data_IF_664634602651
#
_entry.id   IF_664634602651
#
_cell.length_a   1.000
_cell.length_b   1.000
_cell.length_c   1.000
_cell.angle_alpha   90.00
_cell.angle_beta   90.00
_cell.angle_gamma   90.00
#
_symmetry.space_group_name_H-M   'P 1'
#
loop_
_entity.id
_entity.type
_entity.pdbx_description
1 polymer ?
#
# COMPACT_ATOMS: atom_id res chain seq x y z
N UNK A 1 -1.68 17.79 12.53
CA UNK A 1 -1.10 16.29 12.58
C UNK A 1 -0.18 16.23 11.35
N UNK A 2 0.87 15.72 11.64
CA UNK A 2 1.92 15.45 10.14
C UNK A 2 1.05 13.98 9.35
N UNK A 3 1.17 13.69 8.11
CA UNK A 3 0.47 12.71 7.60
C UNK A 3 1.24 11.77 8.23
N UNK A 4 2.62 11.60 8.08
CA UNK A 4 3.94 10.38 8.83
C UNK A 4 3.21 9.71 10.04
N UNK A 5 2.41 10.48 10.86
CA UNK A 5 1.61 10.79 12.22
C UNK A 5 0.54 9.65 12.08
N UNK A 6 -0.36 9.74 11.67
CA UNK A 6 -1.31 9.57 11.23
C UNK A 6 -0.97 7.97 11.05
N UNK A 7 -0.33 7.37 9.57
CA UNK A 7 0.05 6.84 9.22
C UNK A 7 0.52 5.55 9.84
N UNK A 8 1.53 6.02 10.96
CA UNK A 8 1.99 5.55 12.47
C UNK A 8 0.96 4.71 13.31
N UNK A 9 -0.08 5.69 13.66
CA UNK A 9 -1.25 5.31 14.29
C UNK A 9 -2.19 4.51 13.35
N UNK A 10 -2.06 4.68 12.02
CA UNK A 10 -3.02 3.39 11.15
C UNK A 10 -2.41 2.05 11.25
N UNK A 11 -1.25 1.71 11.52
CA UNK A 11 -0.04 0.69 11.53
C UNK A 11 -0.32 -0.04 12.72
N UNK A 12 -0.33 0.80 13.83
CA UNK A 12 -0.38 0.81 15.25
C UNK A 12 -1.89 -0.07 15.42
N UNK A 13 -2.96 1.23 15.08
CA UNK A 13 -4.05 0.52 15.46
C UNK A 13 -4.53 -0.48 14.68
N UNK A 14 -4.44 -1.03 13.49
CA UNK A 14 -4.63 -2.12 12.76
C UNK A 14 -2.96 -2.86 13.29
N UNK A 15 -2.31 -2.91 13.83
CA UNK A 15 -1.66 -3.99 14.56
C UNK A 15 -2.62 -4.81 15.72
N UNK A 16 -3.87 -5.63 15.46
CA UNK A 16 -3.95 -6.40 16.66
C UNK A 16 -3.50 -8.01 16.65
N UNK A 17 -2.54 -8.46 17.57
CA UNK A 17 -2.79 -9.70 18.29
C UNK A 17 -3.36 -10.86 17.76
N UNK A 18 -4.49 -11.20 16.69
CA UNK A 18 -5.34 -11.65 15.82
C UNK A 18 -5.37 -11.60 14.56
N UNK A 19 -4.99 -10.77 14.05
CA UNK A 19 -4.57 -10.73 12.45
C UNK A 19 -3.89 -11.21 11.68
N UNK A 20 -2.76 -12.05 12.49
CA UNK A 20 -1.34 -12.35 11.91
C UNK A 20 -1.53 -13.66 11.16
N UNK A 21 -2.76 -13.77 10.38
CA UNK A 21 -3.43 -15.05 9.72
C UNK A 21 -4.39 -14.79 8.53
N UNK A 22 -3.84 -13.49 7.55
CA UNK A 22 -4.37 -12.84 6.61
C UNK A 22 -3.74 -11.74 6.07
N UNK A 23 -2.09 -12.19 5.91
CA UNK A 23 -1.42 -11.55 5.11
C UNK A 23 -0.85 -13.04 4.43
N UNK A 24 -1.66 -13.69 3.65
CA UNK A 24 -0.78 -14.65 2.67
C UNK A 24 0.53 -13.86 2.23
N UNK A 25 1.47 -14.59 2.82
CA UNK A 25 2.69 -14.85 2.53
C UNK A 25 3.23 -15.04 0.79
N UNK A 26 3.40 -13.37 0.41
CA UNK A 26 4.43 -12.97 -1.05
C UNK A 26 5.40 -11.49 -1.05
N UNK A 27 4.96 -10.77 0.23
CA UNK A 27 5.52 -9.55 0.69
C UNK A 27 6.89 -10.58 0.65
N UNK A 28 7.05 -11.38 1.01
CA UNK A 28 8.64 -11.81 1.86
C UNK A 28 9.96 -12.06 0.84
N UNK A 29 9.04 -11.90 -0.44
CA UNK A 29 10.28 -12.10 -1.75
C UNK A 29 10.59 -11.56 -2.70
N UNK A 30 10.13 -9.60 -2.26
CA UNK A 30 11.00 -8.67 -3.10
C UNK A 30 12.34 -8.45 -2.61
N UNK A 31 12.98 -8.33 -3.84
CA UNK A 31 14.64 -7.93 -3.87
C UNK A 31 14.12 -6.79 -3.80
N UNK A 32 14.48 -5.93 -2.76
CA UNK A 32 14.06 -4.30 -2.99
C UNK A 32 15.54 -3.91 -3.45
N UNK A 33 16.90 -4.65 -3.60
CA UNK A 33 17.97 -3.98 -3.89
C UNK A 33 17.66 -3.77 -5.61
N UNK A 34 16.89 -4.72 -5.95
CA UNK A 34 16.06 -4.42 -7.32
C UNK A 34 15.15 -3.42 -7.42
N UNK A 35 15.16 -2.36 -8.46
CA UNK A 35 14.30 -1.35 -8.01
C UNK A 35 12.89 -2.07 -9.46
N UNK A 36 12.88 -2.33 -10.19
CA UNK A 36 12.22 -3.00 -11.19
C UNK A 36 11.33 -4.12 -10.47
N UNK A 37 12.26 -4.80 -9.87
CA UNK A 37 11.57 -5.97 -9.12
C UNK A 37 10.40 -5.16 -8.04
N UNK A 38 10.74 -3.98 -7.56
CA UNK A 38 9.86 -3.41 -6.55
C UNK A 38 9.46 -3.15 -6.68
N UNK A 39 9.01 -2.10 -8.41
CA UNK A 39 8.02 -1.25 -8.56
C UNK A 39 6.69 -1.88 -8.98
N UNK A 40 7.54 -3.34 -9.84
CA UNK A 40 6.37 -4.38 -10.20
C UNK A 40 5.70 -4.79 -9.51
N UNK A 41 5.81 -5.22 -8.55
CA UNK A 41 5.42 -5.56 -6.82
C UNK A 41 4.22 -4.15 -6.86
N UNK A 42 5.06 -3.47 -6.46
CA UNK A 42 3.70 -2.19 -6.01
C UNK A 42 2.45 -1.75 -6.86
N UNK A 43 3.12 -1.84 -8.31
CA UNK A 43 2.25 -1.89 -9.79
C UNK A 43 0.88 -3.19 -9.39
N UNK A 44 1.47 -4.36 -9.10
CA UNK A 44 0.37 -5.57 -9.04
C UNK A 44 0.16 -5.32 -7.82
N UNK A 45 0.02 -4.34 -6.72
CA UNK A 45 -0.56 -4.30 -5.38
C UNK A 45 -2.00 -3.07 -5.70
N UNK A 46 -1.15 -1.92 -6.33
CA UNK A 46 -2.01 -0.79 -7.16
C UNK A 46 -3.36 -1.37 -8.06
N UNK A 47 -3.13 -2.42 -9.21
CA UNK A 47 -4.03 -3.04 -9.73
C UNK A 47 -4.80 -3.92 -8.95
N UNK A 48 -4.43 -4.13 -7.95
CA UNK A 48 -5.93 -4.67 -7.29
C UNK A 48 -6.34 -3.55 -6.45
N UNK A 49 -6.13 -2.74 -5.64
CA UNK A 49 -7.06 -1.51 -5.70
C UNK A 49 -7.84 -1.36 -6.63
N UNK A 50 -7.46 -0.93 -7.87
CA UNK A 50 -8.41 -0.36 -9.08
C UNK A 50 -9.53 -1.46 -9.27
N UNK A 51 -9.16 -2.88 -8.99
CA UNK A 51 -10.28 -4.14 -9.49
C UNK A 51 -11.39 -3.49 -7.81
N UNK A 52 -10.87 -3.41 -6.98
CA UNK A 52 -11.53 -3.57 -5.48
C UNK A 52 -12.62 -1.66 -5.66
N UNK A 53 -11.73 -0.83 -6.53
CA UNK A 53 -12.74 0.17 -6.68
C UNK A 53 -13.25 0.19 -7.98
N UNK A 54 -13.37 -0.75 -8.56
CA UNK A 54 -13.95 -0.75 -9.93
C UNK A 54 -15.41 -1.44 -9.90
N UNK A 55 -15.35 -2.67 -8.72
CA UNK A 55 -16.15 -3.44 -8.33
C UNK A 55 -17.50 -2.30 -6.90
N UNK A 56 -17.11 -1.23 -6.11
CA UNK A 56 -17.36 -0.04 -5.53
C UNK A 56 -18.25 0.41 -6.22
N UNK A 57 -17.46 1.03 -7.42
CA UNK A 57 -18.40 1.63 -8.78
C UNK A 57 -19.46 1.18 -9.66
N UNK A 58 -18.89 -0.49 -9.59
CA UNK A 58 -20.23 -1.45 -10.33
C UNK A 58 -21.40 -2.23 -9.51
N UNK A 59 -20.98 -2.39 -8.39
CA UNK A 59 -21.82 -2.92 -7.38
C UNK A 59 -22.93 -1.76 -6.73
N UNK A 60 -22.40 -0.53 -6.73
CA UNK A 60 -23.73 0.19 -6.10
C UNK A 60 -24.46 1.19 -7.19
N UNK A 61 -24.35 1.18 -7.95
CA UNK A 61 -24.90 2.43 -9.44
C UNK A 61 -26.51 2.09 -9.48
N UNK A 62 -26.45 0.73 -9.46
CA UNK A 62 -28.00 0.09 -10.42
C UNK A 62 -29.29 -0.03 -9.67
N UNK A 63 -30.19 0.41 -9.77
CA UNK A 63 -31.57 0.09 -8.68
C UNK A 63 -31.98 -1.18 -9.03
N UNK A 64 -31.79 -1.98 -9.98
CA UNK A 64 -32.04 -2.81 -10.44
C UNK A 64 -31.64 -3.89 -10.54
N UNK A 65 -30.23 -3.77 -9.78
CA UNK A 65 -29.32 -4.85 -9.17
C UNK A 65 -29.37 -4.89 -7.69
N UNK A 66 -30.33 -3.88 -7.26
CA UNK A 66 -29.81 -3.50 -5.34
C UNK A 66 -31.09 -4.27 -4.41
N UNK A 67 -31.85 -5.04 -5.37
CA UNK A 67 -32.64 -5.22 -4.37
C UNK A 67 -32.28 -6.69 -3.68
N UNK A 68 -31.44 -7.38 -3.78
CA UNK A 68 -30.79 -8.44 -3.36
C UNK A 68 -29.06 -8.33 -2.32
N UNK A 69 -29.14 -7.47 -2.68
CA UNK A 69 -27.57 -6.99 -2.06
C UNK A 69 -27.63 -5.82 -0.63
N UNK A 70 -27.21 -6.26 0.57
CA UNK A 70 -27.09 -5.77 1.42
C UNK A 70 -25.72 -4.69 1.26
N UNK A 71 -25.84 -3.10 0.81
CA UNK A 71 -25.23 -2.14 -0.04
C UNK A 71 -23.77 -1.87 1.46
N UNK A 72 -24.90 -2.21 2.55
CA UNK A 72 -23.72 -1.55 3.91
C UNK A 72 -22.56 -2.94 4.17
N UNK A 73 -22.75 -3.80 4.51
CA UNK A 73 -22.03 -4.93 4.29
C UNK A 73 -21.37 -4.63 3.57
N UNK A 74 -21.80 -4.64 1.80
CA UNK A 74 -20.89 -4.35 0.84
C UNK A 74 -19.28 -3.23 1.10
N UNK A 75 -20.52 -2.43 1.28
CA UNK A 75 -19.36 -0.84 1.63
C UNK A 75 -17.85 -1.74 2.98
N UNK A 76 -19.25 -2.41 3.73
CA UNK A 76 -17.49 -2.27 5.08
C UNK A 76 -16.60 -3.75 4.49
N UNK A 77 -17.17 -4.47 3.67
CA UNK A 77 -16.18 -4.94 2.71
C UNK A 77 -15.00 -4.74 2.37
N UNK A 78 -15.41 -3.67 1.10
CA UNK A 78 -14.57 -2.87 0.29
C UNK A 78 -13.45 -1.80 0.80
N UNK A 79 -14.56 -0.98 2.35
CA UNK A 79 -13.72 -0.15 2.98
C UNK A 79 -12.53 -1.02 3.49
N UNK A 80 -12.85 -2.53 3.79
CA UNK A 80 -11.45 -3.14 4.97
C UNK A 80 -10.21 -3.57 3.92
N UNK A 81 -11.23 -4.10 2.91
CA UNK A 81 -10.28 -4.93 1.73
C UNK A 81 -9.06 -3.63 1.30
N UNK A 82 -9.73 -2.34 0.97
CA UNK A 82 -8.81 -1.17 0.43
C UNK A 82 -7.82 -1.03 2.11
N UNK A 83 -8.22 -1.02 2.66
CA UNK A 83 -7.22 -0.83 4.08
C UNK A 83 -6.25 -1.71 4.34
N UNK A 84 -6.35 -3.17 4.01
CA UNK A 84 -5.64 -4.13 4.12
C UNK A 84 -4.46 -3.50 2.67
N UNK A 85 -4.89 -3.76 1.62
CA UNK A 85 -4.18 -3.22 0.76
C UNK A 85 -3.37 -1.86 0.81
N UNK A 86 -3.89 -1.20 1.34
CA UNK A 86 -3.10 0.25 2.10
C UNK A 86 -2.03 -0.26 2.88
N UNK A 87 -2.02 -0.79 3.68
CA UNK A 87 -1.18 -1.60 4.83
C UNK A 87 -0.06 -2.10 4.06
N UNK A 88 -0.35 -3.57 2.95
CA UNK A 88 0.76 -3.96 2.08
C UNK A 88 0.94 -2.90 1.47
N UNK A 89 0.84 -2.06 0.80
CA UNK A 89 1.83 -0.96 -0.51
C UNK A 89 2.54 -0.55 0.73
N UNK A 90 2.34 -0.19 1.63
CA UNK A 90 2.96 0.65 2.95
C UNK A 90 4.29 -0.13 3.56
N UNK A 91 3.97 -1.23 3.84
CA UNK A 91 4.99 -2.15 4.20
C UNK A 91 5.84 -2.59 3.41
N UNK A 92 5.20 -2.66 2.52
CA UNK A 92 6.06 -2.74 0.97
C UNK A 92 7.50 -2.32 0.74
N UNK A 93 6.63 -0.88 0.97
CA UNK A 93 7.66 0.30 0.70
C UNK A 93 8.89 0.89 2.12
N UNK A 94 8.43 0.72 3.19
CA UNK A 94 9.02 1.00 4.33
C UNK A 94 10.24 -0.51 4.55
N UNK A 95 9.72 -1.84 4.56
CA UNK A 95 11.01 -2.46 4.16
C UNK A 95 11.85 -2.49 2.74
N UNK A 96 11.42 -1.98 2.06
CA UNK A 96 12.56 -1.84 0.70
C UNK A 96 13.25 -0.45 1.50
N UNK A 97 12.43 0.88 1.48
CA UNK A 97 13.46 1.86 2.33
C UNK A 97 14.44 1.51 2.91
N UNK A 98 14.13 0.42 3.94
CA UNK A 98 15.04 0.06 5.04
C UNK A 98 16.14 -1.07 5.14
N UNK A 99 15.62 -1.57 3.84
CA UNK A 99 17.05 -3.00 3.39
C UNK A 99 17.84 -1.90 2.52
N UNK A 100 17.58 -0.78 1.64
CA UNK A 100 18.26 -0.08 0.56
C UNK A 100 18.96 0.58 1.28
N UNK A 101 18.29 1.24 3.28
CA UNK A 101 19.43 1.82 3.75
C UNK A 101 20.62 1.12 4.68
N UNK A 102 20.38 -0.11 4.82
CA UNK A 102 21.44 -1.29 5.17
C UNK A 102 22.72 -1.48 4.42
N UNK A 103 21.92 -1.57 3.17
CA UNK A 103 22.99 -1.64 1.89
C UNK A 103 23.81 -0.52 1.63
N UNK A 104 23.49 0.85 1.89
CA UNK A 104 24.02 2.25 1.41
C UNK A 104 24.76 1.95 2.70
N UNK A 105 25.10 1.59 3.35
CA UNK A 105 25.70 1.55 5.41
C UNK A 105 26.23 0.69 4.59
N UNK A 106 26.43 -0.65 4.34
CA UNK A 106 27.06 -1.74 4.04
C UNK A 106 28.20 -1.64 2.55
N UNK A 107 27.99 -0.90 1.85
CA UNK A 107 28.69 0.14 0.81
C UNK A 107 30.11 1.15 1.49
N UNK A 108 29.44 1.57 2.14
CA UNK A 108 30.49 2.73 2.69
C UNK A 108 31.43 2.26 3.47
N UNK A 109 30.93 0.90 4.21
CA UNK A 109 31.39 0.28 5.41
C UNK A 109 32.81 -0.70 4.38
N UNK A 110 31.97 -0.76 3.40
CA UNK A 110 33.14 -2.09 2.51
C UNK A 110 33.89 -1.00 1.43
N UNK A 111 34.23 0.20 1.54
CA UNK A 111 34.34 1.19 1.05
C UNK A 111 34.11 0.95 -0.63
N UNK A 112 33.21 0.17 -1.02
CA UNK A 112 32.86 -0.16 -2.38
C UNK A 112 32.87 1.42 -3.18
N UNK A 113 32.94 0.84 -4.69
CA UNK A 113 32.68 1.79 -5.68
C UNK A 113 32.23 3.17 -5.56
N UNK A 114 32.49 4.26 -5.70
CA UNK A 114 31.33 5.49 -5.25
C UNK A 114 30.21 5.33 -6.52
N UNK A 115 30.53 4.74 -7.47
CA UNK A 115 29.32 4.37 -8.66
C UNK A 115 28.29 3.50 -7.82
N UNK A 116 28.56 2.76 -7.16
CA UNK A 116 27.30 1.41 -5.96
C UNK A 116 26.90 2.34 -5.40
N UNK A 117 27.59 3.07 -4.91
CA UNK A 117 26.92 3.82 -3.51
C UNK A 117 25.54 4.88 -4.28
N UNK A 118 26.38 5.44 -5.52
CA UNK A 118 24.90 6.37 -6.11
C UNK A 118 24.15 5.65 -6.19
N UNK A 119 24.43 4.17 -7.40
CA UNK A 119 23.48 3.58 -7.86
C UNK A 119 21.97 2.97 -6.81
N UNK A 120 22.81 2.79 -5.62
CA UNK A 120 22.26 2.45 -4.47
C UNK A 120 21.17 3.61 -3.84
N UNK A 121 21.81 4.91 -3.78
CA UNK A 121 21.42 6.17 -3.09
C UNK A 121 20.23 6.59 -3.81
N UNK A 122 20.25 6.69 -5.38
CA UNK A 122 19.20 6.88 -6.19
C UNK A 122 18.10 5.64 -6.35
N UNK A 123 18.38 4.62 -6.11
CA UNK A 123 17.19 3.59 -5.65
C UNK A 123 16.37 3.96 -4.87
N UNK A 124 17.00 4.23 -3.59
CA UNK A 124 16.49 4.78 -2.54
C UNK A 124 15.52 6.03 -2.55
N UNK A 125 16.04 7.09 -3.14
CA UNK A 125 14.93 7.99 -3.67
C UNK A 125 13.84 7.84 -4.17
N UNK A 126 14.21 6.64 -5.40
CA UNK A 126 13.01 6.49 -5.97
C UNK A 126 11.86 5.83 -4.87
N UNK A 127 12.44 4.57 -4.54
CA UNK A 127 11.45 3.90 -3.52
C UNK A 127 10.73 5.26 -2.00
N UNK A 128 11.62 5.99 -1.79
CA UNK A 128 10.99 7.09 -0.91
C UNK A 128 10.01 7.76 -1.84
N UNK A 129 9.99 8.35 -2.76
CA UNK A 129 8.92 9.32 -3.35
C UNK A 129 7.88 7.98 -3.58
N UNK A 130 7.77 6.97 -3.73
CA UNK A 130 6.95 6.06 -3.86
C UNK A 130 5.57 6.32 -2.44
N UNK A 131 6.19 6.56 -1.20
CA UNK A 131 5.36 7.23 -0.10
C UNK A 131 4.39 8.64 -0.63
N UNK A 132 4.63 9.29 -1.21
CA UNK A 132 4.25 10.85 -1.50
C UNK A 132 2.79 10.19 -2.49
N UNK A 133 3.28 9.20 -3.36
CA UNK A 133 2.32 8.69 -4.12
C UNK A 133 1.47 7.90 -3.84
N UNK A 134 1.76 7.32 -2.46
CA UNK A 134 0.84 6.28 -1.66
C UNK A 134 -0.35 7.58 -1.19
N UNK A 135 0.51 8.55 -1.08
CA UNK A 135 -0.73 9.28 0.06
C UNK A 135 -1.34 9.83 -1.18
N UNK A 136 -1.46 9.94 -2.47
CA UNK A 136 -2.16 10.58 -3.21
C UNK A 136 -3.11 9.23 -4.20
N UNK A 137 -3.01 8.25 -3.97
CA UNK A 137 -3.44 7.33 -4.10
C UNK A 137 -4.18 6.63 -3.12
N UNK A 138 -4.17 6.70 -1.77
CA UNK A 138 -5.12 6.53 -0.80
C UNK A 138 -6.04 7.64 -0.32
N UNK A 139 -5.68 9.13 -0.90
CA UNK A 139 -7.00 9.96 -0.93
C UNK A 139 -8.12 9.65 -1.96
N UNK A 140 -7.13 9.07 -3.11
CA UNK A 140 -8.36 8.79 -4.08
C UNK A 140 -9.41 8.08 -3.58
N UNK A 141 -8.86 6.71 -3.18
CA UNK A 141 -9.46 5.89 -2.58
C UNK A 141 -10.74 5.77 -1.62
N UNK A 142 -10.35 7.14 -1.19
CA UNK A 142 -11.06 7.38 0.33
C UNK A 142 -12.04 8.20 -0.19
N UNK A 143 -11.58 9.14 -1.07
CA UNK A 143 -12.80 10.05 -1.75
C UNK A 143 -13.87 9.30 -2.16
N UNK A 144 -13.49 8.05 -3.17
CA UNK A 144 -13.96 7.02 -3.97
C UNK A 144 -14.94 6.01 -2.85
N UNK A 145 -14.56 6.10 -1.49
CA UNK A 145 -15.80 5.20 -0.69
C UNK A 145 -16.39 6.32 0.23
N UNK A 146 -15.87 7.48 0.19
CA UNK A 146 -16.77 8.34 0.85
C UNK A 146 -18.21 8.46 0.34
N UNK A 147 -18.05 8.79 -0.95
CA UNK A 147 -19.08 9.55 -1.90
C UNK A 147 -20.05 8.41 -2.58
N UNK A 148 -19.60 6.85 -1.90
CA UNK A 148 -20.58 5.61 -2.38
C UNK A 148 -21.12 5.23 -1.31
N UNK A 149 -20.08 5.32 -0.08
CA UNK A 149 -20.87 4.34 0.60
C UNK A 149 -21.11 5.26 2.35
N UNK A 150 -20.91 6.87 2.20
CA UNK A 150 -20.63 7.30 3.20
C UNK A 150 -22.21 7.25 4.63
N UNK A 151 -22.93 6.98 4.02
CA UNK A 151 -24.56 6.12 4.89
C UNK A 151 -24.04 4.92 5.47
N UNK A 152 -23.32 4.25 5.40
CA UNK A 152 -22.94 2.80 5.54
C UNK A 152 -21.54 2.53 6.72
N UNK A 153 -20.39 3.43 6.93
CA UNK A 153 -19.25 3.51 7.40
C UNK A 153 -19.22 4.37 8.09
#
# INVERSE_FOLDING_TARGET
>A
MSNTEFWHQLILRFAPGSLLSIASMDEKRVDCLDLLTFQDMLDKLRKTDDKILFELNTALPSESFSSNMDKGEKCRSIYKELLTMRVKRMSLIQHCVDENQANISRLRKEKSPITDIRSAQNTLRVIRSEMDVESIVNDRSEKAVHDRCRTFL
#
